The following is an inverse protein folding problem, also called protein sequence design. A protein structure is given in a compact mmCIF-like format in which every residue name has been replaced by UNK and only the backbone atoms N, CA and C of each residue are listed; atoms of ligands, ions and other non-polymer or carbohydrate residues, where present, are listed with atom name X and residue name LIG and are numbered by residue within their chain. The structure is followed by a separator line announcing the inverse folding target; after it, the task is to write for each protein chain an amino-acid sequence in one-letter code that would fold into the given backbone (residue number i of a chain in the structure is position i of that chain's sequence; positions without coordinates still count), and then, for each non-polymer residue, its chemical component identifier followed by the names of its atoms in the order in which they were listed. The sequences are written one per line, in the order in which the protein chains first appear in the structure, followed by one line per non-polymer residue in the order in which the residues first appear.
data_IF_403408215522
#
_entry.id   IF_403408215522
#
_cell.length_a   1.000
_cell.length_b   1.000
_cell.length_c   1.000
_cell.angle_alpha   90.00
_cell.angle_beta   90.00
_cell.angle_gamma   90.00
#
_symmetry.space_group_name_H-M   'P 1'
#
loop_
_entity.id
_entity.type
_entity.pdbx_description
1 polymer ?
#
# COMPACT_ATOMS: atom_id res chain seq x y z
N UNK A 1 -33.62 39.55 -51.66
CA UNK A 1 -33.35 39.39 -50.36
C UNK A 1 -32.79 37.77 -49.94
N UNK A 2 -31.51 37.62 -49.57
CA UNK A 2 -31.48 36.11 -49.35
C UNK A 2 -31.23 35.96 -48.25
N UNK A 3 -32.13 35.35 -47.72
CA UNK A 3 -32.12 34.62 -46.45
C UNK A 3 -31.20 33.59 -46.15
N UNK A 4 -29.83 33.63 -45.08
CA UNK A 4 -29.29 32.79 -45.20
C UNK A 4 -29.43 32.42 -43.54
N UNK A 5 -29.89 30.81 -43.13
CA UNK A 5 -30.03 30.16 -41.76
C UNK A 5 -28.78 29.62 -41.48
N UNK A 6 -28.58 29.94 -40.27
CA UNK A 6 -26.94 29.50 -39.63
C UNK A 6 -27.28 28.26 -38.68
N UNK A 7 -26.91 27.14 -39.43
CA UNK A 7 -27.15 25.91 -38.86
C UNK A 7 -26.27 25.80 -37.96
N UNK A 8 -26.67 25.59 -36.44
CA UNK A 8 -25.94 25.34 -35.23
C UNK A 8 -25.68 24.05 -34.60
N UNK A 9 -24.50 23.71 -35.16
CA UNK A 9 -23.85 21.91 -34.81
C UNK A 9 -23.62 22.63 -33.47
N UNK A 10 -23.86 21.87 -32.00
CA UNK A 10 -24.12 21.23 -31.09
C UNK A 10 -22.98 20.27 -31.23
N UNK A 11 -21.40 20.19 -30.89
CA UNK A 11 -20.92 18.80 -30.73
C UNK A 11 -21.65 18.22 -29.48
N UNK A 12 -22.13 16.92 -29.10
CA UNK A 12 -22.37 16.76 -28.30
C UNK A 12 -20.99 15.48 -27.88
N UNK A 13 -20.50 15.78 -26.79
CA UNK A 13 -19.00 15.24 -26.59
C UNK A 13 -19.33 14.11 -25.73
N UNK A 14 -19.56 12.97 -26.55
CA UNK A 14 -19.06 11.95 -25.89
C UNK A 14 -18.61 11.44 -24.83
N UNK A 15 -18.12 12.05 -23.73
CA UNK A 15 -17.00 11.57 -22.41
C UNK A 15 -17.29 9.80 -22.55
N UNK A 16 -16.39 9.20 -23.45
CA UNK A 16 -16.42 7.58 -23.05
C UNK A 16 -15.76 7.12 -21.59
N UNK A 17 -16.56 6.84 -21.14
CA UNK A 17 -15.71 6.36 -19.25
C UNK A 17 -14.92 5.65 -19.40
N UNK A 18 -13.95 5.66 -18.82
CA UNK A 18 -12.83 4.57 -18.88
C UNK A 18 -12.96 3.73 -17.88
N UNK A 19 -13.15 2.58 -18.88
CA UNK A 19 -13.16 1.10 -18.61
C UNK A 19 -12.20 0.69 -17.79
N UNK A 20 -12.22 1.02 -16.21
CA UNK A 20 -11.10 0.77 -15.25
C UNK A 20 -10.85 -1.01 -14.99
N UNK A 21 -10.25 -1.54 -15.84
CA UNK A 21 -10.57 -3.52 -15.55
C UNK A 21 -11.02 -3.91 -14.46
N UNK A 22 -11.78 -3.92 -14.20
CA UNK A 22 -12.18 -4.34 -12.63
C UNK A 22 -11.30 -5.53 -12.42
N UNK A 23 -10.67 -6.30 -12.99
CA UNK A 23 -9.92 -7.72 -12.88
C UNK A 23 -8.66 -7.01 -11.55
N UNK A 24 -8.46 -5.93 -11.69
CA UNK A 24 -7.07 -5.24 -11.36
C UNK A 24 -7.31 -4.68 -10.04
N UNK A 25 -8.44 -4.18 -9.49
CA UNK A 25 -8.63 -3.85 -8.03
C UNK A 25 -8.30 -4.94 -6.96
N UNK A 26 -7.08 -4.60 -6.87
CA UNK A 26 -6.26 -5.12 -5.34
C UNK A 26 -6.54 -4.29 -4.00
N UNK A 27 -7.19 -5.08 -3.28
CA UNK A 27 -7.72 -4.30 -2.00
C UNK A 27 -8.35 -3.79 -1.83
N UNK A 28 -9.18 -2.83 -0.54
CA UNK A 28 -9.54 -2.17 -0.52
C UNK A 28 -9.83 -0.94 -1.59
N UNK A 29 -10.72 -0.54 -1.85
CA UNK A 29 -11.01 1.20 -3.01
C UNK A 29 -10.00 2.12 -2.50
N UNK A 30 -9.65 2.90 -2.73
CA UNK A 30 -9.42 4.73 -2.72
C UNK A 30 -10.68 5.00 -2.20
N UNK A 31 -10.39 6.44 -1.35
CA UNK A 31 -11.45 6.61 -0.82
C UNK A 31 -12.50 6.40 0.27
N UNK A 32 -12.84 5.08 0.70
CA UNK A 32 -12.59 4.05 1.83
C UNK A 32 -11.71 3.92 3.64
N UNK A 33 -12.84 4.30 4.61
CA UNK A 33 -11.47 3.96 5.29
C UNK A 33 -10.83 2.72 5.43
N UNK A 34 -9.84 2.40 5.75
CA UNK A 34 -8.80 0.98 5.40
C UNK A 34 -9.70 -0.11 6.66
N UNK A 35 -9.36 -0.95 6.16
CA UNK A 35 -10.02 -2.06 7.53
C UNK A 35 -8.96 -1.82 8.46
N UNK A 36 -9.73 -2.24 9.81
CA UNK A 36 -8.67 -2.23 11.23
C UNK A 36 -7.68 -3.46 11.08
N UNK A 37 -6.80 -3.02 11.62
CA UNK A 37 -5.79 -3.81 11.73
C UNK A 37 -5.69 -4.34 13.23
N UNK A 38 -6.77 -4.20 14.13
CA UNK A 38 -6.33 -4.36 15.52
C UNK A 38 -4.84 -4.21 16.14
N UNK A 39 -4.30 -4.97 16.93
CA UNK A 39 -3.48 -4.76 17.60
C UNK A 39 -2.18 -6.36 17.51
N UNK A 40 -2.08 -5.57 15.86
CA UNK A 40 -0.74 -6.89 15.59
C UNK A 40 0.29 -6.25 16.36
N UNK A 41 1.39 -7.60 16.35
CA UNK A 41 2.69 -7.59 16.85
C UNK A 41 3.63 -6.79 15.90
N UNK A 42 4.52 -5.66 16.58
CA UNK A 42 5.52 -5.18 15.28
C UNK A 42 6.93 -6.28 15.68
N UNK A 43 7.93 -5.80 15.73
CA UNK A 43 9.33 -6.50 15.22
C UNK A 43 9.51 -6.94 16.75
N UNK A 44 9.67 -6.15 17.89
CA UNK A 44 9.47 -5.97 19.06
C UNK A 44 8.74 -6.63 20.00
N UNK A 45 7.71 -7.15 19.50
CA UNK A 45 6.70 -7.51 20.33
C UNK A 45 5.44 -6.55 20.71
N UNK A 46 5.86 -5.58 20.53
CA UNK A 46 4.50 -4.26 21.35
C UNK A 46 3.29 -4.44 20.04
N UNK A 47 2.45 -4.09 20.92
CA UNK A 47 1.32 -4.30 20.08
C UNK A 47 1.05 -2.97 18.99
N UNK A 48 0.65 -2.49 18.07
CA UNK A 48 0.47 -1.88 17.19
C UNK A 48 -1.09 -1.51 16.60
N UNK A 49 -1.88 -0.58 16.60
CA UNK A 49 -3.01 -0.05 15.94
C UNK A 49 -2.76 1.12 14.61
N UNK A 50 -3.45 1.13 13.83
CA UNK A 50 -3.14 2.00 12.90
C UNK A 50 -2.83 3.89 13.36
N UNK A 51 -3.74 3.69 14.59
CA UNK A 51 -3.62 5.51 15.32
C UNK A 51 -2.46 5.35 15.65
N UNK A 52 -1.52 4.19 16.73
CA UNK A 52 0.02 4.22 17.00
C UNK A 52 1.01 4.39 16.00
N UNK A 53 0.67 3.91 14.51
CA UNK A 53 1.75 4.04 13.61
C UNK A 53 1.45 5.02 12.80
N UNK A 54 0.44 5.94 13.08
CA UNK A 54 0.02 7.27 12.14
C UNK A 54 1.14 8.11 12.46
N UNK A 55 1.17 9.34 11.39
CA UNK A 55 2.20 10.38 11.80
C UNK A 55 1.10 11.54 11.96
N UNK A 56 1.81 12.85 11.74
CA UNK A 56 0.30 13.61 11.65
C UNK A 56 -0.45 13.92 10.49
N UNK A 57 -0.13 13.34 9.52
CA UNK A 57 -0.78 13.40 8.38
C UNK A 57 -1.14 12.41 7.91
N UNK A 58 -0.48 11.26 8.18
CA UNK A 58 -1.09 9.96 7.52
C UNK A 58 0.23 8.64 7.72
N UNK A 59 -0.45 7.67 7.13
CA UNK A 59 0.68 6.23 7.17
C UNK A 59 0.82 6.38 5.73
N UNK A 60 1.75 5.31 5.70
CA UNK A 60 1.98 4.70 4.53
C UNK A 60 2.17 3.26 5.28
N UNK A 61 1.21 2.23 4.51
CA UNK A 61 0.73 1.02 5.29
C UNK A 61 1.23 0.31 3.95
N UNK A 62 1.96 -1.17 4.24
CA UNK A 62 2.54 -2.21 2.74
C UNK A 62 2.30 -3.48 3.22
N UNK A 63 1.74 -3.82 2.30
CA UNK A 63 1.95 -5.54 2.59
C UNK A 63 3.06 -5.97 1.66
N UNK A 64 3.68 -7.32 2.37
CA UNK A 64 4.70 -7.54 1.82
C UNK A 64 4.94 -8.88 2.53
N UNK A 65 5.46 -10.09 1.17
CA UNK A 65 5.46 -11.87 1.35
C UNK A 65 6.17 -11.63 2.56
N UNK A 66 7.52 -12.01 2.96
CA UNK A 66 8.26 -12.11 3.54
C UNK A 66 9.38 -11.56 3.59
N UNK A 67 10.29 -11.23 5.30
CA UNK A 67 11.53 -10.65 5.05
C UNK A 67 12.31 -12.25 5.11
N UNK A 68 11.87 -12.96 5.58
CA UNK A 68 13.20 -13.90 5.32
C UNK A 68 13.64 -14.97 3.94
N UNK A 69 12.89 -14.98 3.26
CA UNK A 69 12.69 -15.78 1.99
C UNK A 69 12.50 -15.02 1.07
N UNK A 70 11.74 -13.57 0.78
CA UNK A 70 11.34 -12.98 -0.22
C UNK A 70 12.62 -11.66 -0.94
N UNK A 71 13.62 -11.96 -1.94
CA UNK A 71 14.82 -11.08 -2.11
C UNK A 71 14.09 -10.39 -2.76
N UNK A 72 12.87 -9.79 -3.39
CA UNK A 72 12.13 -8.75 -4.51
C UNK A 72 11.65 -7.89 -2.81
N UNK A 73 11.06 -8.28 -1.55
CA UNK A 73 10.55 -7.57 -0.61
C UNK A 73 11.59 -7.51 0.30
N UNK A 74 13.06 -7.75 0.58
CA UNK A 74 14.17 -7.90 1.50
C UNK A 74 14.75 -6.23 0.56
N UNK A 75 14.36 -6.05 -0.67
CA UNK A 75 14.91 -5.01 -1.92
C UNK A 75 13.85 -3.83 -1.21
N UNK A 76 13.08 -4.26 -1.81
CA UNK A 76 11.63 -2.97 -1.28
C UNK A 76 11.48 -2.44 0.00
N UNK A 77 11.65 -3.38 1.31
CA UNK A 77 11.82 -2.74 2.69
C UNK A 77 13.17 -2.15 2.65
N UNK A 78 14.40 -2.41 2.10
CA UNK A 78 15.47 -1.68 2.08
C UNK A 78 15.25 -0.34 1.29
N UNK A 79 14.79 -0.10 0.07
CA UNK A 79 14.22 1.30 -0.53
C UNK A 79 13.55 2.31 0.26
N UNK A 80 12.37 1.35 0.82
CA UNK A 80 11.15 2.36 1.83
C UNK A 80 12.06 2.81 2.89
N UNK A 81 13.18 2.00 3.35
CA UNK A 81 13.62 2.90 4.47
C UNK A 81 14.47 4.02 4.37
N UNK A 82 14.99 4.15 2.77
CA UNK A 82 15.82 5.11 2.31
C UNK A 82 15.06 6.07 2.59
N UNK A 83 13.83 6.34 2.58
CA UNK A 83 12.85 7.26 2.66
C UNK A 83 12.03 7.71 3.78
N UNK A 84 12.48 7.01 4.90
CA UNK A 84 11.68 7.42 6.07
C UNK A 84 11.94 8.59 6.92
N UNK A 85 13.02 9.39 6.58
CA UNK A 85 13.32 10.63 6.85
C UNK A 85 12.39 11.42 5.50
N UNK A 86 11.94 11.64 4.54
CA UNK A 86 11.52 12.33 3.66
C UNK A 86 9.77 12.50 3.90
N UNK A 87 9.54 11.10 4.31
CA UNK A 87 8.12 10.34 4.54
C UNK A 87 7.90 11.32 6.03
N UNK A 88 8.32 11.58 7.17
CA UNK A 88 8.51 11.72 8.18
C UNK A 88 8.24 13.40 7.73
N UNK A 89 9.08 13.97 6.89
CA UNK A 89 8.95 15.74 6.81
C UNK A 89 7.66 15.94 6.73
N UNK A 90 7.32 14.92 5.76
CA UNK A 90 5.70 15.43 5.19
C UNK A 90 4.65 15.02 5.75
N UNK A 91 5.04 14.73 7.20
CA UNK A 91 4.17 14.31 8.57
C UNK A 91 3.90 12.48 8.36
N UNK A 92 3.98 11.66 7.21
CA UNK A 92 3.67 10.63 7.20
C UNK A 92 4.97 9.34 7.80
N UNK A 93 4.15 8.43 8.35
CA UNK A 93 4.95 7.72 8.91
C UNK A 93 4.78 6.24 7.88
N UNK A 94 5.85 5.03 7.97
CA UNK A 94 6.12 4.05 7.50
C UNK A 94 5.69 2.88 8.66
N UNK A 95 4.90 2.04 8.10
CA UNK A 95 4.53 0.42 8.77
C UNK A 95 4.33 -0.59 7.92
N UNK A 96 5.14 -1.81 7.37
CA UNK A 96 4.61 -2.93 6.70
C UNK A 96 4.06 -4.09 7.66
N UNK A 97 3.31 -4.95 6.75
CA UNK A 97 2.81 -6.20 7.28
C UNK A 97 3.30 -7.49 6.57
N UNK A 98 3.44 -8.43 7.14
CA UNK A 98 3.72 -10.05 6.23
C UNK A 98 3.10 -10.72 7.40
N UNK A 99 2.65 -12.44 6.66
CA UNK A 99 2.77 -13.26 7.53
C UNK A 99 3.71 -13.76 8.49
N UNK A 100 4.90 -13.10 8.72
CA UNK A 100 6.18 -13.44 9.20
C UNK A 100 5.76 -13.45 11.00
N UNK A 101 6.69 -14.47 11.15
CA UNK A 101 6.90 -13.90 12.87
C UNK A 101 7.67 -13.00 13.29
N UNK A 102 6.76 -12.46 14.82
CA UNK A 102 7.61 -11.11 15.22
C UNK A 102 9.38 -11.19 15.18
N UNK A 103 10.05 -12.06 16.03
CA UNK A 103 11.37 -12.56 15.40
C UNK A 103 11.88 -12.38 14.30
N UNK A 104 11.27 -13.14 13.05
CA UNK A 104 12.02 -13.09 11.69
C UNK A 104 11.69 -11.37 11.38
N UNK A 105 10.75 -10.31 11.86
CA UNK A 105 11.02 -9.19 11.70
C UNK A 105 11.92 -8.57 12.45
N UNK A 106 12.11 -9.24 13.47
CA UNK A 106 13.37 -8.45 14.29
C UNK A 106 15.07 -8.90 13.98
N UNK A 107 14.81 -10.19 12.86
CA UNK A 107 16.08 -10.73 12.32
C UNK A 107 16.82 -9.57 11.78
N UNK A 108 15.96 -9.50 10.60
CA UNK A 108 15.51 -8.47 8.92
C UNK A 108 15.89 -7.02 9.69
N UNK A 109 15.04 -6.43 11.06
CA UNK A 109 15.39 -5.31 10.88
C UNK A 109 16.56 -5.06 11.60
N UNK A 110 16.85 -5.91 12.57
CA UNK A 110 18.70 -5.49 13.33
C UNK A 110 19.88 -5.85 12.40
N UNK A 111 19.33 -6.71 10.85
CA UNK A 111 20.23 -7.12 10.04
C UNK A 111 20.62 -5.83 9.27
N UNK A 112 19.16 -5.05 8.88
CA UNK A 112 19.26 -3.73 7.79
C UNK A 112 18.93 -2.50 8.75
N UNK A 113 18.74 -2.41 9.70
CA UNK A 113 18.98 -1.24 10.69
C UNK A 113 17.32 -0.65 10.09
N UNK A 114 16.04 -1.64 9.64
CA UNK A 114 15.03 -0.79 9.45
C UNK A 114 14.16 0.05 10.56
N UNK A 115 14.19 1.35 10.14
CA UNK A 115 13.53 2.56 11.26
C UNK A 115 12.07 2.40 11.16
N UNK A 116 11.41 1.71 11.06
CA UNK A 116 9.84 1.49 10.93
C UNK A 116 9.65 0.34 11.92
N UNK A 117 7.80 0.11 11.85
CA UNK A 117 7.60 -1.39 12.42
C UNK A 117 7.01 -2.06 11.40
N UNK A 118 7.94 -3.27 11.27
CA UNK A 118 6.99 -4.06 10.51
C UNK A 118 6.43 -5.61 11.36
N UNK A 119 5.09 -5.54 11.24
CA UNK A 119 4.07 -6.13 11.67
C UNK A 119 3.82 -7.69 11.39
N UNK A 120 3.56 -8.56 12.32
CA UNK A 120 2.91 -9.82 12.46
C UNK A 120 1.58 -9.88 12.05
N UNK A 121 1.35 -10.99 10.75
CA UNK A 121 -0.19 -11.58 11.17
C UNK A 121 0.59 -13.34 10.20
N UNK A 122 0.84 -13.69 11.56
CA UNK A 122 1.24 -15.18 11.12
C UNK A 122 -0.22 -16.06 10.85
N UNK A 123 -1.05 -15.54 10.51
CA UNK A 123 -2.67 -16.30 10.13
C UNK A 123 -3.09 -15.74 9.13
N UNK A 124 -2.35 -15.07 8.63
CA UNK A 124 -3.07 -14.11 7.54
C UNK A 124 -4.25 -13.36 7.53
N UNK A 125 -4.55 -13.18 8.86
CA UNK A 125 -5.39 -12.59 9.18
C UNK A 125 -6.16 -11.06 8.57
N UNK A 126 -4.72 -9.95 8.51
CA UNK A 126 -4.85 -8.89 8.52
C UNK A 126 -4.85 -8.67 6.73
N UNK A 127 -4.08 -9.82 5.62
CA UNK A 127 -3.57 -9.96 4.81
C UNK A 127 -5.16 -10.90 4.23
N UNK A 128 -6.08 -11.46 4.44
CA UNK A 128 -7.60 -12.20 4.26
C UNK A 128 -8.56 -10.58 4.34
N UNK A 129 -8.64 -9.89 5.40
CA UNK A 129 -9.57 -8.75 5.81
C UNK A 129 -9.18 -7.81 4.60
N UNK A 130 -8.26 -7.64 4.22
CA UNK A 130 -7.52 -6.51 3.33
C UNK A 130 -7.88 -7.03 1.92
N UNK A 131 -8.19 -8.30 2.27
CA UNK A 131 -8.49 -8.97 0.23
C UNK A 131 -7.45 -9.10 -0.32
N UNK A 132 -6.36 -9.45 0.55
CA UNK A 132 -4.90 -9.56 -0.80
C UNK A 132 -4.18 -10.75 -0.52
N UNK A 133 -4.98 -11.95 -0.35
CA UNK A 133 -4.01 -13.45 -0.35
C UNK A 133 -3.47 -13.95 -1.85
N UNK A 134 -3.02 -14.29 -1.51
CA UNK A 134 -2.15 -14.40 -3.20
C UNK A 134 -2.74 -16.03 -3.67
N UNK A 135 -3.92 -16.07 -4.53
CA UNK A 135 -4.73 -16.97 -4.67
C UNK A 135 -3.80 -18.28 -5.05
N UNK A 136 -2.44 -18.14 -5.62
CA UNK A 136 -1.88 -18.86 -6.41
C UNK A 136 -1.19 -20.31 -5.45
N UNK A 137 -0.76 -19.80 -4.52
CA UNK A 137 -0.39 -20.63 -3.33
C UNK A 137 -1.22 -21.63 -2.52
N UNK A 138 -1.39 -22.46 -2.41
CA UNK A 138 -1.87 -23.42 -1.82
C UNK A 138 -1.27 -24.29 -0.12
N UNK A 139 -2.11 -24.60 0.31
CA UNK A 139 -2.09 -24.96 1.58
C UNK A 139 -1.15 -25.94 1.51
N UNK A 140 0.18 -26.06 2.33
CA UNK A 140 1.76 -26.85 2.46
C UNK A 140 2.38 -26.01 1.24
N UNK A 141 2.11 -25.25 0.92
CA UNK A 141 3.09 -24.37 -0.08
C UNK A 141 4.00 -23.49 1.18
N UNK A 142 5.39 -23.03 1.38
CA UNK A 142 5.96 -22.29 2.12
C UNK A 142 5.56 -20.76 1.59
N UNK A 143 4.82 -20.41 0.81
CA UNK A 143 4.06 -19.05 0.67
C UNK A 143 2.73 -19.34 0.45
N UNK A 144 2.30 -20.32 1.39
CA UNK A 144 0.71 -19.92 1.50
C UNK A 144 0.58 -19.06 2.03
N UNK A 145 -0.73 -18.04 2.03
CA UNK A 145 -0.82 -17.16 3.30
C UNK A 145 -0.21 -15.71 2.72
N UNK A 146 0.92 -15.93 2.16
CA UNK A 146 1.51 -14.26 1.38
C UNK A 146 0.40 -13.82 0.53
N UNK A 147 0.68 -11.95 1.00
CA UNK A 147 -0.14 -11.11 0.09
C UNK A 147 0.61 -10.74 -1.17
N UNK A 148 -0.45 -10.40 -1.77
CA UNK A 148 0.15 -9.96 -3.19
C UNK A 148 0.15 -8.68 -3.17
N UNK A 149 1.71 -8.11 -2.93
CA UNK A 149 2.22 -6.51 -2.26
C UNK A 149 1.36 -5.62 -2.96
N UNK A 150 1.21 -4.65 -1.88
CA UNK A 150 0.85 -3.31 -2.35
C UNK A 150 1.09 -2.17 -1.18
N UNK A 151 0.88 -1.01 -1.56
CA UNK A 151 0.97 -0.32 -0.43
C UNK A 151 -0.06 1.11 -0.40
N UNK A 152 -0.53 1.05 0.29
CA UNK A 152 -1.62 2.09 1.01
C UNK A 152 -0.80 3.74 1.48
N UNK A 153 -1.39 4.70 0.62
CA UNK A 153 -1.25 5.90 1.69
C UNK A 153 -2.52 5.78 2.33
N UNK A 154 -2.66 6.59 3.20
CA UNK A 154 -3.66 6.66 4.18
C UNK A 154 -3.38 8.05 4.88
N UNK A 155 -4.94 9.03 5.07
CA UNK A 155 -4.70 9.84 5.68
C UNK A 155 -4.15 9.84 7.13
N UNK A 156 -4.70 11.13 7.88
CA UNK A 156 -4.78 10.95 9.31
C UNK A 156 -5.79 10.49 10.04
N UNK A 157 -6.90 10.32 9.10
CA UNK A 157 -8.52 9.94 9.40
C UNK A 157 -8.22 8.31 9.66
N UNK A 158 -7.45 7.65 8.49
CA UNK A 158 -7.49 6.12 8.08
C UNK A 158 -8.08 6.08 6.87
N UNK A 159 -8.53 7.40 5.94
CA UNK A 159 -8.75 7.10 4.65
C UNK A 159 -7.40 6.50 3.59
N UNK A 160 -8.25 5.52 2.77
CA UNK A 160 -7.13 5.76 1.50
C UNK A 160 -6.88 6.47 0.66
N UNK A 161 -5.74 7.42 0.57
CA UNK A 161 -5.68 8.35 -0.38
C UNK A 161 -5.44 7.88 -1.94
N UNK A 162 -4.36 6.52 -2.23
CA UNK A 162 -3.85 5.97 -2.51
C UNK A 162 -3.67 4.82 -2.90
N UNK A 163 -3.33 3.78 -3.37
CA UNK A 163 -2.54 2.57 -3.80
C UNK A 163 -1.49 2.19 -4.87
N UNK A 164 -1.09 1.73 -4.51
CA UNK A 164 0.77 1.49 -5.53
C UNK A 164 0.92 0.10 -5.20
N UNK A 165 0.84 -0.59 -6.42
CA UNK A 165 1.01 -2.01 -6.79
C UNK A 165 1.48 -2.70 -8.85
N UNK A 166 1.97 -3.42 -8.44
CA UNK A 166 2.40 -3.60 -9.78
C UNK A 166 1.69 -5.17 -10.27
N UNK A 167 1.76 -5.19 -11.46
CA UNK A 167 0.73 -6.83 -11.70
C UNK A 167 1.64 -8.42 -11.25
N UNK A 168 3.50 -7.70 -11.11
CA UNK A 168 3.85 -9.21 -10.75
C UNK A 168 4.18 -8.62 -9.52
N UNK A 169 4.59 -9.56 -8.71
CA UNK A 169 5.21 -9.39 -7.40
C UNK A 169 6.67 -9.06 -7.89
N UNK A 170 7.38 -9.57 -8.31
CA UNK A 170 8.55 -9.22 -8.72
C UNK A 170 9.45 -7.64 -8.98
N UNK A 171 8.29 -6.81 -9.55
CA UNK A 171 8.17 -5.31 -9.95
C UNK A 171 7.90 -5.02 -8.24
N UNK A 172 8.30 -3.65 -7.78
CA UNK A 172 7.71 -3.09 -6.59
C UNK A 172 7.56 -1.42 -7.24
N UNK A 173 6.65 -1.20 -6.31
CA UNK A 173 6.76 0.64 -6.18
C UNK A 173 7.73 1.10 -5.79
N UNK A 174 8.85 2.08 -6.18
CA UNK A 174 9.73 3.02 -5.26
C UNK A 174 9.48 3.51 -4.41
N UNK A 175 10.60 3.84 -3.50
CA UNK A 175 10.20 5.02 -2.56
C UNK A 175 9.72 6.40 -2.95
N UNK A 176 10.77 6.32 -4.23
CA UNK A 176 10.12 7.86 -4.56
C UNK A 176 9.23 7.92 -5.90
N UNK A 177 8.15 6.80 -5.70
CA UNK A 177 6.77 7.17 -6.51
C UNK A 177 6.09 6.99 -4.92
N UNK A 178 6.31 6.49 -4.21
CA UNK A 178 5.38 6.65 -2.87
C UNK A 178 5.53 8.45 -2.65
N UNK A 179 6.69 8.84 -2.52
CA UNK A 179 6.76 10.31 -2.21
C UNK A 179 6.10 11.33 -3.09
N UNK A 180 6.42 11.08 -4.78
CA UNK A 180 5.73 11.71 -5.43
C UNK A 180 4.45 12.05 -5.30
N UNK A 181 3.95 10.45 -4.92
CA UNK A 181 2.20 10.29 -4.85
C UNK A 181 2.06 11.08 -3.64
N UNK A 182 2.66 11.05 -2.58
CA UNK A 182 1.96 12.48 -1.17
C UNK A 182 1.98 13.25 -1.85
N UNK A 183 3.15 13.83 -2.70
CA UNK A 183 3.35 15.53 -2.67
C UNK A 183 2.14 15.88 -3.81
N UNK A 184 1.63 14.93 -4.69
CA UNK A 184 0.23 15.15 -5.66
C UNK A 184 -1.03 15.27 -4.54
N UNK A 185 -0.90 14.46 -3.86
CA UNK A 185 -2.12 14.17 -2.82
C UNK A 185 -2.29 15.66 -2.17
N UNK A 186 -0.71 15.98 -1.49
CA UNK A 186 -1.26 17.76 -1.08
C UNK A 186 -1.07 18.85 -1.59
N UNK A 187 -1.36 18.56 -3.15
CA UNK A 187 -1.15 19.80 -4.14
C UNK A 187 -2.64 19.81 -4.59
N UNK A 188 -3.34 18.80 -4.23
CA UNK A 188 -4.80 18.70 -4.56
C UNK A 188 -4.87 18.40 -5.91
N UNK A 189 -4.02 17.48 -6.56
CA UNK A 189 -4.38 16.65 -7.77
C UNK A 189 -5.35 15.41 -7.27
#
# INVERSE_FOLDING_TARGET
MKKFAAVLLIALGLTTPSLANPDFALGPATGVTAPSIGTPKDQTGAPRSLQSLAGEKGLVLFFFRSAVWCPYCQAQLIDLNSGVAELTKRGYRLAGISYDKPDANAGFTAKWQIQYPLLSDPGSVLIDRYGLRDPQYKPGSLAFGVPRPIIFILDGKGVIKAKLYEETYKTRPPVMLVIQTIDRLASGG
#
